data_IF_455792752392
#
_entry.id   IF_455792752392
#
_cell.length_a   1.000
_cell.length_b   1.000
_cell.length_c   1.000
_cell.angle_alpha   90.00
_cell.angle_beta   90.00
_cell.angle_gamma   90.00
#
_symmetry.space_group_name_H-M   'P 1'
#
loop_
_entity.id
_entity.type
_entity.pdbx_description
1 polymer ?
#
# COMPACT_ATOMS: atom_id res chain seq x y z
N UNK A 1 -17.76 -2.97 -20.39
CA UNK A 1 -18.37 -1.75 -19.28
C UNK A 1 -17.87 -2.70 -18.12
N UNK A 2 -16.95 -3.08 -17.45
CA UNK A 2 -17.32 -4.09 -16.34
C UNK A 2 -17.25 -3.27 -15.45
N UNK A 3 -18.79 -2.99 -14.71
CA UNK A 3 -19.03 -2.30 -13.67
C UNK A 3 -18.09 -2.93 -12.21
N UNK A 4 -16.88 -2.22 -11.82
CA UNK A 4 -16.17 -2.39 -10.71
C UNK A 4 -16.98 -1.93 -9.39
N UNK A 5 -17.95 -3.15 -9.29
CA UNK A 5 -18.40 -3.07 -7.55
C UNK A 5 -17.15 -2.87 -6.63
N UNK A 6 -16.66 -1.79 -6.33
CA UNK A 6 -15.64 -1.33 -5.44
C UNK A 6 -16.57 -1.80 -3.90
N UNK A 7 -16.53 -2.97 -3.64
CA UNK A 7 -16.50 -3.49 -2.43
C UNK A 7 -15.05 -2.85 -1.42
N UNK A 8 -15.10 -2.07 -1.23
CA UNK A 8 -13.99 -1.32 -0.26
C UNK A 8 -14.75 -1.38 0.83
N UNK A 9 -13.73 -2.14 1.86
CA UNK A 9 -14.25 -2.23 3.33
C UNK A 9 -13.38 -1.21 3.97
N UNK A 10 -14.84 -1.05 5.31
CA UNK A 10 -14.36 0.62 6.51
C UNK A 10 -13.63 -0.71 7.05
N UNK A 11 -12.31 0.33 8.24
CA UNK A 11 -11.69 -0.77 8.98
C UNK A 11 -11.59 0.37 10.25
N UNK A 12 -11.95 0.07 10.96
CA UNK A 12 -12.27 1.25 12.54
C UNK A 12 -10.72 1.35 12.76
N UNK A 13 -10.72 2.07 13.89
CA UNK A 13 -9.09 2.28 14.62
C UNK A 13 -8.95 1.81 15.32
N UNK A 14 -10.19 0.94 16.27
CA UNK A 14 -9.49 -0.26 17.48
C UNK A 14 -9.27 -1.47 16.79
N UNK A 15 -9.42 -1.74 15.54
CA UNK A 15 -8.94 -3.18 14.94
C UNK A 15 -7.12 -2.79 14.50
N UNK A 16 -7.08 -4.12 15.18
CA UNK A 16 -5.21 -4.45 14.86
C UNK A 16 -4.82 -4.11 13.18
N UNK A 17 -6.07 -4.52 12.09
CA UNK A 17 -5.27 -3.93 10.83
C UNK A 17 -4.81 -2.51 10.93
N UNK A 18 -5.89 -1.51 11.28
CA UNK A 18 -5.35 0.12 11.62
C UNK A 18 -4.54 0.07 12.59
N UNK A 19 -4.36 -0.82 13.72
CA UNK A 19 -3.43 -0.30 14.33
C UNK A 19 -1.63 -0.43 13.90
N UNK A 20 -1.73 -1.88 13.13
CA UNK A 20 -0.48 -2.19 13.14
C UNK A 20 0.13 -2.26 11.76
N UNK A 21 -1.12 -2.39 10.43
CA UNK A 21 -1.11 -1.94 9.15
C UNK A 21 -1.38 -0.93 8.25
N UNK A 22 -1.15 0.34 9.15
CA UNK A 22 -1.12 1.64 8.62
C UNK A 22 0.39 2.41 8.08
N UNK A 23 0.45 2.99 7.56
CA UNK A 23 1.31 3.66 6.71
C UNK A 23 1.32 5.11 6.91
N UNK A 24 0.20 5.60 7.07
CA UNK A 24 -0.19 7.43 7.41
C UNK A 24 -0.63 7.64 8.84
N UNK A 25 -0.26 9.08 8.84
CA UNK A 25 -0.64 9.24 10.43
C UNK A 25 -2.31 9.48 10.76
N UNK A 26 -2.30 8.92 12.62
CA UNK A 26 -3.71 8.78 12.84
C UNK A 26 -4.83 10.46 12.24
N UNK A 27 -3.85 11.40 12.50
CA UNK A 27 -4.62 12.52 12.17
C UNK A 27 -5.45 12.80 11.16
N UNK A 28 -5.28 11.99 9.47
CA UNK A 28 -5.75 11.80 8.41
C UNK A 28 -7.19 11.28 8.23
N UNK A 29 -7.26 10.32 9.50
CA UNK A 29 -8.47 9.46 10.06
C UNK A 29 -9.59 10.46 10.62
N UNK A 30 -8.95 11.58 10.98
CA UNK A 30 -10.19 12.61 11.79
C UNK A 30 -10.94 11.84 13.25
N UNK A 31 -11.81 11.98 13.79
CA UNK A 31 -12.54 11.60 15.02
C UNK A 31 -13.16 10.52 14.32
N UNK A 32 -13.51 9.97 13.57
CA UNK A 32 -14.43 9.19 13.20
C UNK A 32 -13.12 7.74 12.61
N UNK A 33 -12.15 7.89 12.44
CA UNK A 33 -11.10 6.81 12.31
C UNK A 33 -11.20 6.09 10.87
N UNK A 34 -12.16 6.29 9.75
CA UNK A 34 -12.41 5.35 8.89
C UNK A 34 -11.41 5.03 8.15
N UNK A 35 -10.42 3.92 8.17
CA UNK A 35 -9.64 3.66 7.30
C UNK A 35 -10.60 2.72 5.91
N UNK A 36 -9.76 2.71 4.80
CA UNK A 36 -10.29 1.76 4.00
C UNK A 36 -9.67 0.25 4.13
N UNK A 37 -9.80 -1.12 3.86
CA UNK A 37 -8.85 -2.19 3.87
C UNK A 37 -8.82 -2.22 2.41
N UNK A 38 -7.34 -2.22 2.21
CA UNK A 38 -6.49 -2.07 1.20
C UNK A 38 -5.78 -3.47 0.52
N UNK A 39 -6.92 -3.93 -0.33
CA UNK A 39 -6.03 -5.41 -0.39
C UNK A 39 -4.50 -5.18 -1.18
N UNK A 40 -3.75 -5.77 -1.08
CA UNK A 40 -2.36 -5.80 -2.33
C UNK A 40 -2.28 -6.70 -3.22
N UNK A 41 -2.84 -7.94 -2.62
CA UNK A 41 -3.33 -8.60 -4.04
C UNK A 41 -4.80 -8.80 -4.04
N UNK A 42 -5.05 -8.25 -5.52
CA UNK A 42 -6.36 -7.69 -5.68
C UNK A 42 -6.91 -8.91 -5.25
N UNK A 43 -8.37 -8.59 -4.93
CA UNK A 43 -9.51 -9.78 -4.59
C UNK A 43 -9.91 -10.32 -5.87
N UNK A 44 -10.05 -9.40 -7.17
CA UNK A 44 -10.64 -10.42 -8.41
C UNK A 44 -8.85 -10.74 -8.94
N UNK A 45 -7.88 -10.47 -8.87
CA UNK A 45 -6.76 -11.89 -8.86
C UNK A 45 -6.67 -13.06 -7.88
N UNK A 46 -6.75 -12.95 -6.53
CA UNK A 46 -6.83 -13.77 -5.88
C UNK A 46 -8.27 -15.00 -5.80
N UNK A 47 -9.61 -14.18 -6.80
CA UNK A 47 -10.15 -15.19 -6.88
C UNK A 47 -10.04 -15.95 -8.31
N UNK A 48 -9.65 -15.27 -9.30
CA UNK A 48 -9.43 -15.91 -10.67
C UNK A 48 -8.72 -16.82 -10.80
N UNK A 49 -7.21 -16.92 -10.20
CA UNK A 49 -6.42 -18.05 -9.92
C UNK A 49 -6.50 -18.88 -8.71
N UNK A 50 -6.53 -20.14 -8.90
CA UNK A 50 -7.13 -20.94 -7.53
C UNK A 50 -5.71 -21.00 -6.62
N UNK A 51 -4.70 -20.92 -7.27
CA UNK A 51 -3.46 -20.86 -6.39
C UNK A 51 -3.05 -19.47 -5.10
N UNK A 52 -3.97 -18.86 -5.98
CA UNK A 52 -3.98 -17.04 -4.96
C UNK A 52 -5.22 -17.18 -3.82
N UNK A 53 -6.59 -18.23 -4.21
CA UNK A 53 -7.56 -18.30 -3.02
C UNK A 53 -6.96 -18.06 -1.69
N UNK A 54 -6.13 -18.46 -1.33
CA UNK A 54 -5.60 -18.22 -0.11
C UNK A 54 -5.17 -17.15 0.34
N UNK A 55 -4.90 -15.97 -0.52
CA UNK A 55 -4.81 -14.64 0.11
C UNK A 55 -5.84 -13.70 0.19
N UNK A 56 -7.21 -13.96 -0.30
CA UNK A 56 -8.22 -13.32 -0.36
C UNK A 56 -8.36 -12.66 0.67
N UNK A 57 -8.88 -13.68 1.76
CA UNK A 57 -9.07 -13.13 3.07
C UNK A 57 -7.81 -13.12 4.23
N UNK A 58 -6.87 -13.35 4.09
CA UNK A 58 -5.63 -13.48 4.49
C UNK A 58 -5.35 -11.75 5.33
N UNK A 59 -5.11 -11.45 6.44
CA UNK A 59 -4.88 -10.43 7.17
C UNK A 59 -3.46 -9.24 6.66
N UNK A 60 -2.88 -10.18 6.30
CA UNK A 60 -1.68 -9.89 5.92
C UNK A 60 -1.51 -9.38 4.65
N UNK A 61 -2.69 -9.95 4.14
CA UNK A 61 -2.86 -8.93 1.93
C UNK A 61 -3.89 -8.03 2.47
N UNK A 62 -3.17 -6.95 3.32
CA UNK A 62 -3.92 -5.81 3.42
C UNK A 62 -2.98 -4.32 3.99
N UNK A 63 -3.13 -3.13 3.74
CA UNK A 63 -2.92 -2.09 4.35
C UNK A 63 -4.07 -1.39 4.90
N UNK A 64 -4.40 -0.67 6.06
CA UNK A 64 -5.04 0.43 6.07
C UNK A 64 -4.63 1.53 5.86
N UNK A 65 -5.27 1.88 5.11
CA UNK A 65 -4.98 3.34 4.18
C UNK A 65 -6.39 4.36 4.50
N UNK A 66 -6.27 5.59 4.02
CA UNK A 66 -7.68 6.95 3.84
C UNK A 66 -7.63 6.88 2.81
N UNK A 67 -9.19 7.07 2.23
CA UNK A 67 -9.70 6.91 0.59
C UNK A 67 -8.49 7.47 -0.15
N UNK A 68 -7.72 8.90 0.29
CA UNK A 68 -7.34 9.28 -0.64
C UNK A 68 -5.71 8.30 -1.14
N UNK A 69 -5.06 8.06 0.18
CA UNK A 69 -3.94 7.02 0.02
C UNK A 69 -4.70 5.90 -0.56
N UNK A 70 -5.66 5.04 -0.39
CA UNK A 70 -6.02 3.93 -1.38
C UNK A 70 -6.13 4.22 -2.36
N UNK A 71 -6.95 5.61 -2.98
CA UNK A 71 -7.22 5.85 -4.54
C UNK A 71 -5.95 6.05 -5.06
N UNK A 72 -4.81 6.69 -4.28
CA UNK A 72 -3.25 6.93 -5.32
C UNK A 72 -2.88 5.78 -5.13
N UNK A 73 -2.89 4.71 -4.41
CA UNK A 73 -2.24 3.28 -4.45
C UNK A 73 -2.89 2.42 -5.37
N UNK A 74 -4.10 2.34 -5.58
CA UNK A 74 -4.86 1.71 -6.74
C UNK A 74 -4.79 2.16 -8.18
N UNK A 75 -4.33 3.56 -8.65
CA UNK A 75 -4.60 4.32 -9.31
C UNK A 75 -6.17 4.72 -9.81
N UNK A 76 -7.16 4.55 -8.74
CA UNK A 76 -8.85 4.68 -9.09
C UNK A 76 -8.77 5.94 -9.72
N UNK A 77 -8.30 7.24 -9.22
CA UNK A 77 -8.35 8.10 -9.72
C UNK A 77 -7.67 8.78 -10.60
N UNK A 78 -6.98 8.50 -10.93
CA UNK A 78 -5.84 8.98 -12.00
C UNK A 78 -5.17 8.27 -13.20
N UNK A 79 -4.62 8.07 -14.09
CA UNK A 79 -3.93 7.57 -15.18
C UNK A 79 -3.28 6.04 -14.67
N UNK A 80 -2.68 6.21 -13.68
CA UNK A 80 -1.54 5.21 -12.86
C UNK A 80 -2.08 5.48 -11.70
N UNK A 81 -1.05 4.50 -10.69
CA UNK A 81 -0.93 4.83 -9.39
C UNK A 81 -0.05 5.76 -9.26
N UNK A 82 -0.27 6.70 -8.21
CA UNK A 82 0.44 7.77 -7.62
C UNK A 82 1.73 7.09 -7.05
N UNK A 83 1.98 5.82 -6.26
CA UNK A 83 2.90 5.61 -5.62
C UNK A 83 3.36 4.14 -5.87
N UNK A 84 4.12 3.68 -5.19
CA UNK A 84 4.64 2.35 -5.73
C UNK A 84 4.94 1.80 -3.81
N UNK A 85 4.84 0.54 -3.56
CA UNK A 85 5.36 0.33 -1.71
C UNK A 85 5.84 -0.87 -2.65
N UNK A 86 7.49 -0.80 -1.82
CA UNK A 86 7.82 -2.48 -1.57
C UNK A 86 8.45 -2.64 -0.27
N UNK A 87 8.99 -3.93 0.46
CA UNK A 87 9.58 -4.22 1.07
C UNK A 87 11.21 -4.07 0.77
N UNK A 88 11.42 -3.65 2.15
CA UNK A 88 12.77 -3.20 2.35
C UNK A 88 13.59 -4.49 3.10
N UNK A 89 12.84 -4.69 4.18
CA UNK A 89 13.24 -6.18 5.05
C UNK A 89 12.30 -5.98 5.86
N UNK A 90 12.64 -7.28 6.70
CA UNK A 90 11.45 -8.08 7.69
C UNK A 90 12.52 -8.65 9.08
N UNK A 91 11.78 -8.01 10.21
CA UNK A 91 12.25 -8.54 11.21
C UNK A 91 12.76 -9.75 11.03
N UNK A 92 13.49 -10.82 11.88
CA UNK A 92 14.49 -12.39 11.98
C UNK A 92 13.47 -12.73 12.90
N UNK A 93 12.08 -12.21 13.81
CA UNK A 93 11.08 -12.45 14.53
C UNK A 93 10.27 -11.45 14.89
N UNK A 94 9.17 -11.95 15.71
CA UNK A 94 8.33 -11.48 16.04
C UNK A 94 8.58 -10.10 16.55
N UNK A 95 8.03 -8.65 16.53
CA UNK A 95 8.62 -7.59 17.39
C UNK A 95 7.43 -6.88 18.59
N UNK A 96 6.01 -7.26 18.07
CA UNK A 96 4.86 -7.14 18.39
C UNK A 96 3.51 -7.88 18.74
N UNK A 97 3.99 -8.88 19.82
CA UNK A 97 3.05 -9.66 19.84
C UNK A 97 3.46 -10.91 18.83
N UNK A 98 2.74 -11.41 18.06
CA UNK A 98 2.89 -12.41 16.91
C UNK A 98 3.34 -11.98 15.83
N UNK A 99 3.40 -10.16 15.85
CA UNK A 99 3.52 -9.55 14.05
C UNK A 99 5.05 -9.41 14.15
N UNK A 100 5.63 -9.93 12.97
CA UNK A 100 6.72 -9.40 12.56
C UNK A 100 6.83 -8.15 11.71
N UNK A 101 8.14 -7.23 12.19
CA UNK A 101 7.97 -5.79 11.41
C UNK A 101 8.54 -6.13 10.06
N UNK A 102 7.69 -5.16 9.37
CA UNK A 102 8.05 -5.21 7.85
C UNK A 102 8.70 -3.88 7.53
N UNK A 103 9.97 -3.54 7.26
CA UNK A 103 9.96 -1.93 6.49
C UNK A 103 9.65 -1.70 5.40
N UNK A 104 9.05 -1.18 4.84
CA UNK A 104 8.52 -0.50 3.65
C UNK A 104 9.45 0.49 3.31
N UNK A 105 9.64 0.70 1.73
CA UNK A 105 10.02 1.82 0.77
C UNK A 105 9.05 2.22 0.26
N UNK A 106 8.23 3.53 0.22
CA UNK A 106 7.39 4.13 -0.25
C UNK A 106 7.64 4.73 -1.12
N UNK A 107 8.09 4.59 -2.67
CA UNK A 107 8.41 5.47 -3.83
C UNK A 107 7.14 6.11 -4.67
N UNK A 108 7.23 7.65 -4.45
CA UNK A 108 6.57 8.19 -5.63
C UNK A 108 6.65 8.51 -6.61
N UNK A 109 5.61 8.68 -8.03
CA UNK A 109 5.75 9.22 -9.20
C UNK A 109 6.44 9.73 -9.62
N UNK A 110 6.29 10.96 -8.72
CA UNK A 110 7.09 12.11 -8.77
C UNK A 110 7.35 13.28 -7.80
N UNK A 111 7.70 13.88 -7.65
CA UNK A 111 8.50 15.19 -6.47
C UNK A 111 6.96 15.68 -6.19
N UNK A 112 5.73 16.20 -6.92
CA UNK A 112 4.36 16.46 -6.49
C UNK A 112 3.95 15.72 -5.42
N UNK A 113 4.11 14.50 -6.29
CA UNK A 113 2.97 13.47 -5.17
C UNK A 113 3.89 13.10 -4.16
N UNK A 114 5.11 12.96 -4.06
CA UNK A 114 6.19 12.62 -2.44
C UNK A 114 5.75 13.69 -1.78
N UNK A 115 5.31 14.69 -1.63
CA UNK A 115 5.31 15.68 -0.79
C UNK A 115 3.95 15.50 -0.30
N UNK A 116 3.11 15.40 -1.24
CA UNK A 116 1.82 14.88 -0.83
C UNK A 116 2.03 13.62 -0.21
N UNK A 117 2.31 12.87 -0.62
CA UNK A 117 2.31 11.35 0.56
C UNK A 117 3.19 11.25 1.79
N UNK A 118 4.67 12.74 1.68
CA UNK A 118 5.29 12.85 2.94
C UNK A 118 4.21 13.33 4.11
N UNK A 119 3.38 14.28 3.49
CA UNK A 119 2.50 14.42 4.56
C UNK A 119 1.36 13.73 5.52
N UNK A 120 1.19 12.34 4.67
CA UNK A 120 0.08 11.56 5.48
C UNK A 120 1.58 10.49 6.17
N UNK A 121 2.24 10.22 5.92
CA UNK A 121 2.99 9.34 6.74
C UNK A 121 2.91 9.20 7.87
N UNK A 122 3.17 8.38 8.86
CA UNK A 122 3.28 8.26 10.01
C UNK A 122 4.66 8.67 10.44
N UNK A 123 4.34 9.26 12.11
CA UNK A 123 5.68 9.64 12.65
C UNK A 123 7.09 9.25 12.29
N UNK A 124 8.11 9.09 12.33
CA UNK A 124 9.40 8.09 11.99
C UNK A 124 9.64 7.63 10.73
N UNK A 125 8.85 7.96 9.85
CA UNK A 125 9.20 8.00 8.40
C UNK A 125 10.78 8.77 8.30
N UNK A 126 11.32 8.04 7.19
CA UNK A 126 12.90 8.83 6.55
C UNK A 126 12.52 8.72 5.35
N UNK A 127 12.83 10.02 4.19
CA UNK A 127 12.71 10.55 2.97
C UNK A 127 14.26 10.13 2.74
N UNK A 128 14.46 9.71 1.60
CA UNK A 128 15.29 9.66 0.56
C UNK A 128 16.30 10.88 0.25
N UNK A 129 17.49 11.37 -0.01
CA UNK A 129 18.02 12.81 -0.35
C UNK A 129 17.59 13.41 -1.58
N UNK A 130 16.68 12.97 -2.64
CA UNK A 130 16.02 13.26 -3.65
C UNK A 130 14.66 13.46 -3.03
N UNK A 131 14.39 13.02 -1.99
CA UNK A 131 13.05 12.89 -1.75
C UNK A 131 11.82 11.94 -1.91
N UNK A 132 12.48 11.04 -3.48
CA UNK A 132 11.15 10.15 -3.92
C UNK A 132 10.75 9.19 -3.23
N UNK A 133 11.64 8.66 -2.61
CA UNK A 133 11.52 7.84 -1.63
C UNK A 133 11.32 7.49 0.14
N UNK A 134 10.15 6.90 0.91
CA UNK A 134 9.97 7.43 1.82
C UNK A 134 9.92 5.83 2.69
N UNK A 135 10.92 5.73 4.01
CA UNK A 135 10.73 4.48 4.46
C UNK A 135 10.36 4.22 6.19
N UNK A 136 9.35 3.39 5.52
CA UNK A 136 8.21 3.57 7.31
C UNK A 136 8.23 1.99 7.38
N UNK A 137 7.04 1.67 8.49
CA UNK A 137 7.22 0.16 8.82
C UNK A 137 5.79 -0.19 8.92
N UNK A 138 5.19 -1.57 8.94
CA UNK A 138 4.15 -2.23 9.38
C UNK A 138 4.59 -3.23 10.15
N UNK A 139 3.59 -3.70 10.62
CA UNK A 139 3.83 -4.91 11.74
C UNK A 139 2.44 -6.53 11.12
N UNK A 140 2.74 -6.95 10.73
CA UNK A 140 1.92 -8.17 10.40
C UNK A 140 2.18 -9.21 10.88
N UNK A 141 0.90 -9.99 10.94
CA UNK A 141 1.11 -11.92 11.28
C UNK A 141 1.71 -12.76 10.33
N UNK A 142 1.31 -12.74 9.05
CA UNK A 142 2.08 -13.82 8.49
C UNK A 142 3.30 -12.60 7.60
N UNK A 143 4.46 -12.42 7.82
CA UNK A 143 5.24 -11.87 7.05
C UNK A 143 5.18 -12.37 5.34
N UNK A 144 5.39 -13.74 5.26
CA UNK A 144 5.81 -14.21 3.43
C UNK A 144 4.62 -13.94 2.91
N UNK A 145 3.18 -13.93 3.57
CA UNK A 145 1.85 -13.93 2.45
C UNK A 145 2.46 -11.76 2.21
N UNK A 146 2.47 -11.46 3.62
CA UNK A 146 2.58 -9.97 3.07
C UNK A 146 3.57 -9.53 2.07
N UNK A 147 4.46 -10.63 2.07
CA UNK A 147 5.63 -10.21 1.04
C UNK A 147 5.98 -10.25 -0.31
N UNK A 148 4.84 -11.31 -0.09
CA UNK A 148 4.67 -12.22 -1.69
C UNK A 148 3.29 -11.01 -2.55
N UNK A 149 2.17 -10.51 -1.52
CA UNK A 149 1.11 -9.87 -2.06
C UNK A 149 1.89 -8.29 -2.22
N UNK A 150 2.47 -8.36 -1.46
CA UNK A 150 3.50 -6.73 -1.76
C UNK A 150 4.00 -6.93 -2.95
N UNK A 151 5.05 -7.85 -3.44
CA UNK A 151 6.07 -7.80 -4.77
C UNK A 151 4.77 -8.02 -5.88
N UNK A 152 4.05 -8.97 -5.87
CA UNK A 152 2.62 -8.89 -7.06
C UNK A 152 2.28 -7.53 -7.06
N UNK A 153 2.07 -6.57 -6.48
CA UNK A 153 1.11 -5.18 -6.52
C UNK A 153 2.40 -4.34 -7.06
N UNK A 154 3.77 -4.29 -6.45
CA UNK A 154 4.78 -3.55 -7.14
C UNK A 154 4.95 -4.06 -8.39
N UNK A 155 4.79 -5.42 -8.76
CA UNK A 155 5.31 -5.55 -10.09
C UNK A 155 4.00 -4.84 -11.18
N UNK A 156 3.07 -5.27 -10.32
CA UNK A 156 1.53 -4.67 -11.54
C UNK A 156 1.96 -2.98 -11.55
N UNK A 157 2.06 -2.64 -10.22
CA UNK A 157 2.61 -1.39 -10.52
C UNK A 157 3.33 -0.25 -11.40
N UNK A 158 4.73 -1.06 -11.10
CA UNK A 158 6.27 -0.95 -11.94
C UNK A 158 5.96 -1.27 -13.50
N UNK A 159 4.63 -2.35 -13.94
CA UNK A 159 4.21 -2.18 -15.70
C UNK A 159 3.13 -0.96 -15.76
N UNK A 160 2.74 -0.50 -15.34
CA UNK A 160 2.15 0.26 -15.45
C UNK A 160 2.49 1.82 -15.63
N UNK A 161 3.45 1.98 -14.79
CA UNK A 161 4.65 3.21 -14.24
C UNK A 161 5.19 3.34 -15.97
N UNK A 162 5.83 1.83 -16.46
CA UNK A 162 6.70 1.89 -17.68
C UNK A 162 5.88 1.92 -18.91
N UNK A 163 4.49 1.54 -18.75
CA UNK A 163 3.72 1.94 -19.61
C UNK A 163 3.09 2.99 -20.02
N UNK A 164 3.07 4.26 -18.69
CA UNK A 164 2.90 5.63 -19.25
C UNK A 164 3.69 6.38 -19.48
N UNK A 165 4.97 6.12 -18.91
CA UNK A 165 6.48 7.05 -19.53
C UNK A 165 6.44 5.98 -20.79
N UNK A 166 6.26 5.48 -21.30
CA UNK A 166 6.45 4.64 -22.65
C UNK A 166 5.28 5.44 -23.89
N UNK A 167 4.41 6.09 -23.32
CA UNK A 167 3.12 6.35 -23.94
C UNK A 167 3.46 8.69 -23.99
N UNK A 168 4.05 8.67 -22.53
CA UNK A 168 4.06 10.14 -22.89
C UNK A 168 5.56 10.75 -23.46
N UNK A 169 5.11 11.59 -24.61
CA UNK A 169 6.49 11.94 -25.91
C UNK A 169 7.49 12.79 -24.79
N UNK A 170 8.76 12.32 -25.36
CA UNK A 170 9.57 12.90 -25.01
C UNK A 170 9.75 14.39 -24.66
N UNK A 171 9.35 15.25 -24.05
CA UNK A 171 9.28 16.76 -23.60
C UNK A 171 10.83 17.61 -24.26
N UNK A 172 10.97 17.75 -25.44
CA UNK A 172 12.17 18.42 -25.80
C UNK A 172 11.90 19.77 -25.56
#
# INVERSE_FOLDING_TARGET
MSSLSTNTSIVDVVTDEFKYQRIESEEWFGTVGKAQSCHLMSREHCRRYASYHKYDNDQSNRLALTSDMHDWYDGRSFAVPVMNISVESVSEGPVVGSRYKVNLIVRALNAGYARLISLHLKEGFVASEDGLEMRTSVYVLNAKVFCECMEWKRKEIDKQWKSYYDMVPAVD
#
